data_IF_131410528538
#
_entry.id   IF_131410528538
#
_cell.length_a   1.000
_cell.length_b   1.000
_cell.length_c   1.000
_cell.angle_alpha   90.00
_cell.angle_beta   90.00
_cell.angle_gamma   90.00
#
_symmetry.space_group_name_H-M   'P 1'
#
loop_
_entity.id
_entity.type
_entity.pdbx_description
1 polymer ?
#
# COMPACT_ATOMS: atom_id res chain seq x y z
N UNK A 1 -23.01 8.64 12.82
CA UNK A 1 -23.70 9.75 13.32
C UNK A 1 -24.28 9.96 12.75
N UNK A 2 -25.42 10.80 13.65
CA UNK A 2 -26.97 11.31 13.48
C UNK A 2 -26.73 13.20 12.86
N UNK A 3 -26.59 13.33 12.23
CA UNK A 3 -26.21 14.67 11.46
C UNK A 3 -27.77 15.91 12.04
N UNK A 4 -27.58 16.74 12.56
CA UNK A 4 -29.17 17.65 12.58
C UNK A 4 -28.59 19.06 11.89
N UNK A 5 -29.18 18.77 10.55
CA UNK A 5 -29.09 20.42 9.98
C UNK A 5 -29.99 21.39 10.30
N UNK A 6 -29.19 22.24 10.95
CA UNK A 6 -30.03 23.45 12.18
C UNK A 6 -29.91 24.92 11.17
N UNK A 7 -29.71 24.53 9.72
CA UNK A 7 -29.46 25.95 8.90
C UNK A 7 -30.47 26.53 8.34
N UNK A 8 -31.05 27.82 8.12
CA UNK A 8 -32.37 28.46 7.86
C UNK A 8 -32.22 28.25 6.50
N UNK A 9 -33.61 28.24 5.40
CA UNK A 9 -33.67 27.83 4.11
C UNK A 9 -32.85 29.18 3.70
N UNK A 10 -32.97 28.93 2.02
CA UNK A 10 -32.57 29.85 1.29
C UNK A 10 -33.79 31.31 1.43
N UNK A 11 -33.21 32.19 1.19
CA UNK A 11 -32.00 32.99 0.99
C UNK A 11 -31.44 33.28 2.16
N UNK A 12 -31.64 33.12 3.52
CA UNK A 12 -30.87 33.40 4.47
C UNK A 12 -29.38 32.83 4.70
N UNK A 13 -29.76 30.83 4.17
CA UNK A 13 -28.37 30.67 4.02
C UNK A 13 -28.12 30.31 2.63
N UNK A 14 -27.17 30.85 2.33
CA UNK A 14 -26.04 30.72 1.26
C UNK A 14 -25.20 29.90 1.00
N UNK A 15 -24.62 28.59 0.32
CA UNK A 15 -23.17 28.65 1.00
C UNK A 15 -22.01 28.53 -0.11
N UNK A 16 -22.61 29.23 -1.53
CA UNK A 16 -21.53 30.38 -2.10
C UNK A 16 -21.26 31.43 -1.38
N UNK A 17 -21.69 31.47 -0.27
CA UNK A 17 -20.73 33.03 0.79
C UNK A 17 -19.37 32.12 0.89
N UNK A 18 -19.46 31.14 1.77
CA UNK A 18 -17.66 31.07 2.11
C UNK A 18 -17.15 30.29 0.80
N UNK A 19 -17.68 30.16 -0.63
CA UNK A 19 -16.78 29.37 -1.78
C UNK A 19 -16.94 30.55 -2.18
N UNK A 20 -17.02 31.71 -2.28
CA UNK A 20 -16.57 33.16 -2.55
C UNK A 20 -15.51 33.46 -3.17
N UNK A 21 -14.28 33.81 -2.46
CA UNK A 21 -12.97 33.96 -2.08
C UNK A 21 -12.30 32.69 -1.77
N UNK A 22 -11.11 32.15 -2.31
CA UNK A 22 -10.19 31.26 -2.12
C UNK A 22 -9.47 31.36 -0.64
N UNK A 23 -9.16 32.32 -0.47
CA UNK A 23 -8.92 32.66 1.04
C UNK A 23 -9.98 32.17 1.99
N UNK A 24 -11.02 32.51 1.94
CA UNK A 24 -12.43 32.02 2.99
C UNK A 24 -12.80 29.88 2.54
N UNK A 25 -12.13 30.06 1.14
CA UNK A 25 -12.31 28.43 0.82
C UNK A 25 -11.48 27.80 1.70
N UNK A 26 -9.81 27.79 1.82
CA UNK A 26 -8.76 27.64 2.71
C UNK A 26 -9.23 27.95 4.18
N UNK A 27 -10.12 28.77 4.67
CA UNK A 27 -10.25 28.83 6.25
C UNK A 27 -11.17 27.69 6.61
N UNK A 28 -12.02 27.69 5.68
CA UNK A 28 -13.30 26.33 6.56
C UNK A 28 -12.31 24.68 5.29
N UNK A 29 -11.62 24.95 4.86
CA UNK A 29 -11.46 23.23 4.49
C UNK A 29 -11.29 22.15 5.38
N UNK A 30 -11.81 21.39 5.34
CA UNK A 30 -11.70 20.50 6.22
C UNK A 30 -10.70 19.39 6.33
N UNK A 31 -9.95 19.32 5.07
CA UNK A 31 -9.03 18.28 5.12
C UNK A 31 -7.69 18.51 4.63
N UNK A 32 -6.69 18.40 4.93
CA UNK A 32 -5.62 18.77 4.59
C UNK A 32 -4.78 17.41 4.03
N UNK A 33 -3.95 17.44 3.32
CA UNK A 33 -2.78 16.77 2.22
C UNK A 33 -1.91 17.44 2.18
N UNK A 34 -0.26 16.88 3.13
CA UNK A 34 0.84 16.95 2.85
C UNK A 34 1.51 15.66 2.80
N UNK A 35 2.65 15.90 2.12
CA UNK A 35 4.00 14.65 1.80
C UNK A 35 4.02 13.50 3.14
N UNK A 36 3.66 14.00 4.23
CA UNK A 36 3.58 13.05 5.43
C UNK A 36 2.92 12.19 4.74
N UNK A 37 1.41 12.48 4.45
CA UNK A 37 0.50 11.67 4.33
C UNK A 37 0.67 10.09 3.26
N UNK A 38 1.84 10.98 2.45
CA UNK A 38 2.22 9.99 1.01
C UNK A 38 3.34 8.52 1.52
N UNK A 39 2.92 7.83 0.93
CA UNK A 39 4.04 6.11 1.26
C UNK A 39 4.07 5.90 -0.22
N UNK A 40 5.15 6.06 -0.40
CA UNK A 40 5.71 5.68 -2.08
C UNK A 40 6.02 4.42 -2.24
N UNK A 41 5.42 3.33 -3.08
CA UNK A 41 5.43 1.69 -3.36
C UNK A 41 6.76 2.02 -4.16
N UNK A 42 7.67 1.16 -3.89
CA UNK A 42 8.22 1.05 -5.10
C UNK A 42 8.94 -0.41 -5.65
N UNK A 43 9.57 -0.67 -7.22
CA UNK A 43 9.80 -1.70 -7.46
C UNK A 43 11.35 -2.26 -7.31
N UNK A 44 12.13 -3.20 -6.92
CA UNK A 44 13.31 -3.51 -6.36
C UNK A 44 13.60 -4.15 -7.27
N UNK A 45 14.33 -3.87 -8.25
CA UNK A 45 15.53 -4.78 -8.72
C UNK A 45 16.97 -5.71 -8.42
N UNK A 46 17.45 -6.60 -8.40
CA UNK A 46 18.39 -7.87 -8.56
C UNK A 46 19.28 -6.44 -9.29
N UNK A 47 20.86 -6.49 -8.45
CA UNK A 47 22.05 -6.24 -9.51
C UNK A 47 21.90 -4.72 -8.85
N UNK A 48 23.02 -3.93 -9.62
CA UNK A 48 23.51 -2.72 -9.38
C UNK A 48 23.57 -1.57 -11.00
N UNK A 49 23.02 -0.70 -10.99
CA UNK A 49 22.84 0.59 -12.15
C UNK A 49 21.49 0.04 -12.70
N UNK A 50 20.49 -0.71 -12.46
CA UNK A 50 19.76 -1.56 -13.44
C UNK A 50 18.42 -1.00 -12.79
N UNK A 51 17.47 -0.31 -13.93
CA UNK A 51 16.66 0.41 -13.99
C UNK A 51 15.39 -0.20 -15.14
N UNK A 52 14.19 -0.37 -15.10
CA UNK A 52 13.48 -0.61 -16.40
C UNK A 52 12.22 0.25 -16.18
N UNK A 53 11.58 0.50 -16.97
CA UNK A 53 10.69 1.33 -17.57
C UNK A 53 9.17 0.12 -17.31
N UNK A 54 7.88 0.28 -16.85
CA UNK A 54 6.91 -0.46 -16.76
C UNK A 54 6.08 0.03 -17.48
N UNK A 55 5.39 -0.28 -18.70
CA UNK A 55 4.50 0.26 -19.86
C UNK A 55 2.99 0.47 -19.73
N UNK A 56 2.97 -0.51 -18.55
CA UNK A 56 1.31 -0.09 -17.84
C UNK A 56 1.15 0.85 -16.75
N UNK A 57 2.49 1.35 -16.25
CA UNK A 57 2.81 2.15 -15.46
C UNK A 57 3.30 3.51 -15.86
N UNK A 58 3.07 4.51 -16.71
CA UNK A 58 4.19 5.05 -17.17
C UNK A 58 4.56 6.13 -16.08
N UNK A 59 6.00 6.40 -16.02
CA UNK A 59 6.73 6.56 -15.33
C UNK A 59 7.08 6.22 -13.90
N UNK A 60 6.56 5.39 -14.16
CA UNK A 60 6.91 4.76 -12.93
C UNK A 60 7.78 3.39 -13.40
N UNK A 61 9.66 3.43 -13.15
CA UNK A 61 9.97 2.62 -12.72
C UNK A 61 10.70 1.18 -11.96
N UNK A 62 11.18 0.45 -11.86
CA UNK A 62 11.33 -0.65 -11.24
C UNK A 62 13.39 -0.16 -10.97
N UNK A 63 13.61 -0.42 -10.02
CA UNK A 63 15.24 0.49 -9.43
C UNK A 63 15.87 -0.52 -9.36
N UNK A 64 17.36 -0.84 -9.08
CA UNK A 64 18.28 -1.50 -8.70
C UNK A 64 18.07 -0.53 -7.12
N UNK A 65 18.77 -1.89 -6.09
CA UNK A 65 18.81 -0.29 -4.51
C UNK A 65 19.62 0.35 -4.24
N UNK A 66 20.86 0.57 -5.52
CA UNK A 66 21.34 1.98 -5.59
C UNK A 66 21.22 2.79 -6.07
N UNK A 67 19.75 3.02 -6.90
CA UNK A 67 19.58 3.88 -7.64
C UNK A 67 18.28 3.95 -7.13
N UNK A 68 17.93 3.31 -6.48
CA UNK A 68 16.25 3.44 -5.41
C UNK A 68 16.86 4.13 -4.43
N UNK A 69 17.99 4.30 -3.94
CA UNK A 69 18.70 5.46 -2.62
C UNK A 69 19.07 6.90 -3.05
N UNK A 70 19.37 6.88 -4.00
CA UNK A 70 19.44 8.60 -4.72
C UNK A 70 17.49 8.88 -5.18
N UNK A 71 16.60 8.02 -5.49
CA UNK A 71 15.32 8.22 -5.30
C UNK A 71 14.85 8.66 -3.95
N UNK A 72 15.48 7.93 -3.07
CA UNK A 72 15.16 7.95 -1.57
C UNK A 72 15.20 9.21 -0.85
N UNK A 73 16.63 9.92 -1.51
CA UNK A 73 17.04 11.11 -1.08
C UNK A 73 16.38 12.07 -1.52
N UNK A 74 16.29 12.11 -2.72
CA UNK A 74 15.35 13.46 -3.34
C UNK A 74 13.65 13.10 -3.05
N UNK A 75 13.30 11.88 -2.30
CA UNK A 75 11.91 11.91 -1.76
C UNK A 75 11.58 12.78 -0.30
N UNK A 76 12.99 12.22 -0.05
CA UNK A 76 13.06 12.73 1.64
C UNK A 76 13.18 14.51 1.13
N UNK A 77 13.85 15.13 0.41
CA UNK A 77 14.17 16.49 0.02
C UNK A 77 12.14 17.23 0.12
N UNK A 78 11.64 16.05 -0.50
CA UNK A 78 10.00 16.62 -1.09
C UNK A 78 9.20 16.44 0.13
N UNK A 79 9.65 15.61 1.53
CA UNK A 79 8.89 15.12 3.05
C UNK A 79 8.46 14.35 2.68
N UNK A 80 8.74 13.51 1.64
CA UNK A 80 7.90 11.87 1.67
C UNK A 80 9.06 11.16 1.96
N UNK A 81 9.01 10.41 3.19
CA UNK A 81 9.59 10.23 4.50
C UNK A 81 9.21 8.30 4.52
N UNK A 82 8.49 7.71 3.50
CA UNK A 82 7.97 6.28 3.78
C UNK A 82 8.69 6.06 2.28
N UNK A 83 9.08 4.88 2.16
CA UNK A 83 9.22 3.68 1.14
C UNK A 83 7.75 2.77 1.62
N UNK A 84 7.52 1.94 0.57
CA UNK A 84 6.57 0.15 0.15
C UNK A 84 7.84 -0.43 -0.51
N UNK A 85 8.42 -1.37 -0.35
CA UNK A 85 9.38 -2.04 -1.26
C UNK A 85 8.75 -3.45 -1.67
N UNK A 86 8.55 -3.26 -2.89
CA UNK A 86 8.21 -4.71 -3.71
C UNK A 86 9.18 -5.31 -4.54
N UNK A 87 9.26 -6.51 -4.03
CA UNK A 87 10.65 -7.32 -5.02
C UNK A 87 10.12 -7.38 -6.10
N UNK A 88 11.17 -7.22 -7.15
CA UNK A 88 11.20 -7.76 -8.59
C UNK A 88 11.89 -9.19 -9.04
N UNK A 89 11.26 -10.47 -8.29
CA UNK A 89 12.07 -11.85 -7.89
C UNK A 89 12.42 -12.48 -8.85
N UNK A 90 13.77 -12.58 -9.18
CA UNK A 90 14.14 -13.13 -10.44
C UNK A 90 13.59 -14.85 -10.48
N UNK A 91 13.31 -15.27 -11.70
CA UNK A 91 12.33 -16.18 -12.13
C UNK A 91 13.33 -17.73 -11.57
N UNK A 92 14.51 -18.05 -11.58
CA UNK A 92 15.59 -18.55 -11.17
C UNK A 92 15.14 -18.75 -9.40
N UNK A 93 14.90 -17.69 -8.67
CA UNK A 93 14.83 -17.40 -7.51
C UNK A 93 13.17 -17.86 -6.70
N UNK A 94 12.46 -17.88 -8.19
CA UNK A 94 11.09 -18.82 -7.78
C UNK A 94 10.67 -19.96 -7.28
N UNK A 95 9.84 -20.50 -6.52
CA UNK A 95 10.10 -21.72 -5.98
C UNK A 95 8.73 -22.12 -5.69
N UNK A 96 8.17 -23.85 -5.14
CA UNK A 96 7.25 -23.78 -4.40
C UNK A 96 6.97 -23.60 -3.22
N UNK A 97 8.26 -23.63 -2.53
CA UNK A 97 8.15 -23.06 -0.90
C UNK A 97 7.94 -21.71 -0.70
N UNK A 98 8.59 -21.14 -1.98
CA UNK A 98 8.75 -19.41 -1.76
C UNK A 98 9.56 -19.23 -0.24
N UNK A 99 10.78 -19.83 -0.60
CA UNK A 99 11.86 -19.73 0.20
C UNK A 99 12.93 -18.19 0.04
N UNK A 100 12.61 -17.93 -1.13
CA UNK A 100 13.76 -16.89 -1.39
C UNK A 100 13.11 -15.52 -0.81
N UNK A 101 11.85 -15.50 0.05
CA UNK A 101 10.95 -14.30 0.46
C UNK A 101 11.91 -14.16 2.14
N UNK A 102 12.19 -14.87 2.62
CA UNK A 102 12.61 -15.25 3.84
C UNK A 102 14.42 -15.58 4.23
N UNK A 103 15.03 -15.57 2.98
CA UNK A 103 16.44 -15.52 3.18
C UNK A 103 17.15 -14.40 3.53
N UNK A 104 18.46 -14.54 4.44
CA UNK A 104 19.45 -13.35 4.95
C UNK A 104 19.35 -12.73 3.80
N UNK A 105 20.27 -13.23 2.78
CA UNK A 105 20.90 -12.25 2.11
C UNK A 105 19.74 -11.78 0.56
N UNK A 106 18.51 -11.90 1.01
CA UNK A 106 17.14 -11.51 -0.19
C UNK A 106 17.03 -10.50 -0.66
N UNK A 107 16.56 -10.35 -1.68
CA UNK A 107 16.77 -8.86 -2.47
C UNK A 107 16.04 -7.87 -1.33
N UNK A 108 15.22 -7.79 -0.52
CA UNK A 108 14.15 -7.05 0.01
C UNK A 108 15.48 -6.90 1.66
N UNK A 109 15.92 -7.87 2.35
CA UNK A 109 16.57 -7.50 3.14
C UNK A 109 18.02 -7.12 3.00
N UNK A 110 18.30 -7.06 2.10
CA UNK A 110 19.80 -6.46 1.65
C UNK A 110 18.94 -5.04 0.95
N UNK A 111 18.17 -4.58 0.43
CA UNK A 111 17.79 -3.31 0.65
C UNK A 111 17.47 -2.79 1.38
N UNK A 112 16.63 -3.09 2.36
CA UNK A 112 16.52 -2.78 4.08
C UNK A 112 17.70 -2.09 4.22
N UNK A 113 18.59 -3.19 4.45
CA UNK A 113 19.53 -2.91 5.02
C UNK A 113 21.07 -1.87 4.59
N UNK A 114 20.82 -1.34 3.28
CA UNK A 114 21.41 -0.62 2.54
C UNK A 114 20.43 0.47 2.61
N UNK A 115 19.48 1.02 2.51
CA UNK A 115 18.53 2.08 2.96
C UNK A 115 18.46 2.39 4.56
N UNK A 116 18.33 1.76 5.37
CA UNK A 116 18.25 2.41 7.07
C UNK A 116 19.85 2.90 7.14
N UNK A 117 21.26 1.88 6.76
CA UNK A 117 22.01 2.60 6.99
C UNK A 117 22.57 3.86 5.91
N UNK A 118 22.01 4.30 4.94
CA UNK A 118 22.55 5.52 4.84
C UNK A 118 21.07 6.36 4.63
N UNK A 119 20.16 6.33 4.85
CA UNK A 119 18.83 7.32 5.29
C UNK A 119 18.12 6.35 6.43
N UNK A 120 18.66 6.33 7.93
CA UNK A 120 17.58 6.00 8.64
C UNK A 120 16.67 6.76 9.35
N UNK A 121 16.41 8.07 8.78
CA UNK A 121 15.02 8.56 9.17
C UNK A 121 13.76 8.14 7.57
N UNK A 122 14.49 7.98 6.94
CA UNK A 122 13.59 6.67 6.16
C UNK A 122 12.78 5.52 6.71
N UNK A 123 11.58 5.56 6.64
CA UNK A 123 10.62 4.79 7.38
C UNK A 123 10.06 3.75 6.07
N UNK A 124 10.52 2.91 6.15
CA UNK A 124 10.78 1.04 5.56
C UNK A 124 9.53 0.31 5.68
N UNK A 125 9.14 0.26 4.94
CA UNK A 125 7.68 -0.61 4.85
C UNK A 125 8.05 -1.33 3.98
N UNK A 126 7.86 -3.26 4.47
CA UNK A 126 8.37 -4.15 3.48
C UNK A 126 6.48 -5.56 3.34
N UNK A 127 6.55 -5.65 2.61
CA UNK A 127 4.98 -6.59 1.73
C UNK A 127 5.52 -7.71 2.68
N UNK A 128 4.26 -8.24 3.26
CA UNK A 128 4.49 -9.66 3.86
C UNK A 128 3.46 -10.75 2.76
N UNK A 129 3.76 -11.20 1.66
CA UNK A 129 3.04 -11.90 0.53
C UNK A 129 4.22 -13.18 0.00
N UNK A 130 3.86 -14.16 -0.46
CA UNK A 130 4.33 -15.01 -1.29
C UNK A 130 4.53 -14.85 -2.96
N UNK A 131 3.85 -14.18 -3.35
CA UNK A 131 3.38 -13.96 -4.75
C UNK A 131 4.31 -13.59 -5.57
N UNK A 132 5.29 -12.98 -5.03
CA UNK A 132 7.11 -12.99 -5.84
C UNK A 132 7.73 -13.91 -5.83
N UNK A 133 7.69 -14.27 -4.99
CA UNK A 133 8.42 -15.83 -4.78
C UNK A 133 7.83 -17.15 -5.00
N UNK A 134 6.77 -17.44 -5.63
CA UNK A 134 5.96 -18.68 -6.18
C UNK A 134 6.13 -18.55 -7.27
N UNK A 135 6.13 -20.07 -7.82
CA UNK A 135 6.05 -20.17 -9.40
C UNK A 135 5.04 -20.12 -9.77
N UNK A 136 3.59 -20.35 -8.88
CA UNK A 136 2.64 -20.15 -9.81
C UNK A 136 1.44 -18.73 -9.16
N UNK A 137 2.60 -17.62 -8.58
CA UNK A 137 2.39 -16.05 -8.02
C UNK A 137 1.08 -16.27 -7.55
N UNK A 138 0.62 -17.05 -6.56
CA UNK A 138 -0.53 -17.21 -5.23
C UNK A 138 0.26 -16.49 -4.56
N UNK A 139 -0.39 -16.02 -3.35
CA UNK A 139 0.07 -15.25 -2.43
C UNK A 139 0.61 -16.41 -0.87
N UNK A 140 0.04 -17.32 -1.24
CA UNK A 140 0.70 -18.81 -0.31
C UNK A 140 0.92 -20.05 -1.03
N UNK A 141 1.53 -21.18 -0.01
CA UNK A 141 1.43 -22.55 -0.28
C UNK A 141 0.13 -22.54 -0.98
N UNK A 142 0.18 -23.70 -1.95
CA UNK A 142 -0.76 -24.52 -2.68
C UNK A 142 -0.95 -25.87 -2.36
N UNK A 143 -1.79 -26.74 -2.41
CA UNK A 143 -1.71 -28.06 -2.20
C UNK A 143 -2.00 -28.90 -4.02
N UNK A 144 -2.18 -29.64 -3.81
CA UNK A 144 -2.35 -30.61 -5.20
C UNK A 144 -3.17 -30.21 -5.63
N UNK A 145 -4.50 -29.34 -5.25
CA UNK A 145 -5.35 -29.17 -6.01
C UNK A 145 -5.42 -27.29 -6.72
N UNK A 146 -4.37 -26.99 -6.04
CA UNK A 146 -4.31 -25.57 -6.23
C UNK A 146 -4.82 -24.55 -5.41
N UNK A 147 -5.55 -25.20 -4.05
CA UNK A 147 -5.86 -24.57 -2.98
C UNK A 147 -4.46 -23.85 -2.22
N UNK A 148 -4.76 -22.68 -1.89
CA UNK A 148 -4.10 -21.14 -1.07
C UNK A 148 -3.96 -22.17 0.57
N UNK A 149 -2.94 -22.79 1.59
CA UNK A 149 -3.27 -23.73 2.29
C UNK A 149 -3.03 -22.47 3.10
N UNK A 150 -3.84 -22.38 4.44
CA UNK A 150 -3.96 -21.46 5.36
C UNK A 150 -2.82 -21.38 6.16
N UNK A 151 -2.96 -21.98 7.16
CA UNK A 151 -1.77 -22.10 8.34
C UNK A 151 -0.38 -22.56 7.32
N UNK A 152 0.12 -23.09 6.53
CA UNK A 152 0.97 -23.72 5.89
C UNK A 152 1.84 -22.50 5.15
N UNK A 153 0.90 -21.46 4.82
CA UNK A 153 1.31 -19.87 4.15
C UNK A 153 1.60 -18.94 5.41
N UNK A 154 0.77 -19.00 6.81
CA UNK A 154 1.21 -18.67 7.59
C UNK A 154 2.75 -18.85 8.49
N UNK A 155 2.94 -20.26 8.40
CA UNK A 155 4.11 -20.22 8.96
C UNK A 155 5.53 -19.82 8.10
N UNK A 156 5.13 -19.88 6.50
CA UNK A 156 6.25 -18.82 5.68
C UNK A 156 6.14 -17.38 6.14
N UNK A 157 4.97 -16.77 6.21
CA UNK A 157 4.98 -15.47 6.65
C UNK A 157 5.42 -15.02 7.69
N UNK A 158 5.18 -15.91 9.09
CA UNK A 158 6.33 -15.56 10.46
C UNK A 158 8.04 -15.01 9.58
N UNK A 159 8.54 -16.30 9.00
CA UNK A 159 10.05 -16.52 8.66
C UNK A 159 10.15 -15.12 7.85
N UNK A 160 9.07 -14.52 7.07
CA UNK A 160 9.26 -13.52 6.30
C UNK A 160 9.23 -12.63 6.94
N UNK A 161 8.23 -12.17 7.90
CA UNK A 161 8.72 -10.97 9.07
C UNK A 161 9.65 -11.25 9.78
N UNK A 162 10.01 -11.89 10.38
CA UNK A 162 11.48 -11.87 11.15
C UNK A 162 12.38 -11.85 10.28
N UNK A 163 12.66 -12.15 9.13
CA UNK A 163 13.83 -11.81 8.34
C UNK A 163 13.63 -10.34 7.72
N UNK A 164 12.66 -9.62 7.64
CA UNK A 164 12.08 -8.33 7.45
C UNK A 164 12.60 -7.49 8.59
N UNK A 165 12.24 -7.82 9.37
CA UNK A 165 12.79 -6.91 11.20
C UNK A 165 13.98 -7.55 11.28
N UNK A 166 14.68 -7.99 11.20
CA UNK A 166 16.05 -8.56 11.10
C UNK A 166 16.88 -7.72 10.52
N UNK A 167 16.35 -7.25 9.01
CA UNK A 167 17.08 -6.26 8.23
C UNK A 167 16.85 -4.87 8.71
N UNK A 168 16.03 -4.83 9.43
CA UNK A 168 16.09 -3.47 9.98
C UNK A 168 14.73 -2.92 9.55
N UNK A 169 13.29 -3.69 9.04
CA UNK A 169 11.96 -2.99 8.39
C UNK A 169 11.47 -2.06 9.76
N UNK A 170 10.83 -1.15 9.06
CA UNK A 170 10.17 -0.24 10.72
C UNK A 170 8.48 -0.92 10.52
N UNK A 171 8.26 -1.73 9.14
CA UNK A 171 6.80 -1.89 9.14
C UNK A 171 7.34 -3.42 8.27
N UNK A 172 6.43 -3.91 8.96
CA UNK A 172 6.33 -5.23 7.83
C UNK A 172 4.30 -4.70 7.69
N UNK A 173 4.25 -5.48 6.18
CA UNK A 173 2.95 -4.76 5.56
C UNK A 173 2.45 -6.11 5.14
N UNK A 174 1.77 -7.06 6.12
CA UNK A 174 1.51 -8.59 5.61
C UNK A 174 0.07 -8.13 4.91
N UNK A 175 0.21 -8.90 3.40
CA UNK A 175 -0.66 -8.34 2.25
C UNK A 175 -1.38 -9.28 1.54
N UNK A 176 -1.07 -10.93 2.39
CA UNK A 176 -1.21 -12.07 1.72
C UNK A 176 -3.02 -12.48 1.89
N UNK A 177 -3.66 -12.16 3.06
CA UNK A 177 -4.93 -12.52 2.89
C UNK A 177 -4.92 -13.27 3.98
N UNK A 178 -4.40 -14.12 4.70
CA UNK A 178 -4.32 -15.67 5.00
C UNK A 178 -5.54 -14.81 6.57
N UNK A 179 -6.10 -16.27 6.95
CA UNK A 179 -6.34 -15.83 8.64
C UNK A 179 -5.72 -16.50 9.65
N UNK A 180 -5.65 -15.14 10.55
CA UNK A 180 -5.05 -15.15 11.90
C UNK A 180 -3.04 -14.85 11.65
N UNK A 181 -2.92 -14.41 10.56
CA UNK A 181 -1.41 -14.19 10.02
C UNK A 181 -1.12 -12.86 10.94
N UNK A 182 -1.76 -11.88 11.05
CA UNK A 182 -1.80 -10.55 12.05
C UNK A 182 -0.97 -11.14 13.51
N UNK A 183 -2.07 -11.82 14.62
CA UNK A 183 -1.74 -13.07 15.58
C UNK A 183 -0.52 -13.24 15.32
N UNK A 184 -0.38 -14.66 14.50
CA UNK A 184 1.19 -15.26 14.55
C UNK A 184 2.48 -14.48 13.84
N UNK A 185 2.27 -13.41 13.49
CA UNK A 185 3.46 -12.59 13.02
C UNK A 185 3.77 -11.86 14.33
N UNK A 186 2.42 -11.10 14.95
CA UNK A 186 2.90 -10.57 16.33
C UNK A 186 3.35 -10.90 17.20
N UNK A 187 3.08 -12.44 17.34
CA UNK A 187 3.42 -13.41 18.48
C UNK A 187 4.56 -13.74 18.28
N UNK A 188 5.40 -13.79 16.74
CA UNK A 188 6.54 -14.20 16.28
C UNK A 188 7.42 -13.41 16.73
N UNK A 189 7.08 -11.91 15.75
CA UNK A 189 7.76 -10.79 16.52
C UNK A 189 8.28 -10.25 17.66
N UNK A 190 7.19 -10.65 18.99
CA UNK A 190 7.20 -10.26 20.39
C UNK A 190 8.18 -11.26 20.81
N UNK A 191 8.14 -12.50 20.32
CA UNK A 191 9.03 -13.56 21.28
C UNK A 191 10.47 -13.38 20.57
N UNK A 192 10.75 -12.69 19.25
CA UNK A 192 12.02 -12.68 18.68
C UNK A 192 12.77 -11.40 19.71
N UNK A 193 11.89 -10.44 20.15
CA UNK A 193 12.27 -9.06 20.75
C UNK A 193 12.68 -8.23 19.90
N UNK A 194 11.35 -8.25 18.71
CA UNK A 194 11.36 -7.24 17.78
C UNK A 194 9.81 -6.51 18.22
N UNK A 195 10.07 -6.08 19.45
CA UNK A 195 9.01 -4.91 20.04
C UNK A 195 8.79 -3.18 19.12
N UNK A 196 9.24 -3.31 18.04
CA UNK A 196 9.29 -1.54 17.87
C UNK A 196 8.81 -2.14 16.26
N UNK A 197 8.62 -3.35 15.50
CA UNK A 197 8.14 -3.77 14.24
C UNK A 197 7.02 -3.48 14.48
N UNK A 198 6.08 -2.54 13.29
CA UNK A 198 5.09 -2.77 13.52
C UNK A 198 4.53 -3.07 12.47
N UNK A 199 3.12 -3.99 12.19
CA UNK A 199 1.99 -4.39 11.79
C UNK A 199 1.52 -3.51 10.94
N UNK A 200 1.63 -3.27 9.49
CA UNK A 200 0.43 -2.24 9.02
C UNK A 200 -0.57 -3.80 7.92
N UNK A 201 -1.45 -4.43 8.50
CA UNK A 201 -2.38 -5.14 7.82
C UNK A 201 -3.20 -4.82 6.57
N UNK A 202 -2.78 -5.55 5.55
CA UNK A 202 -4.42 -5.36 4.70
C UNK A 202 -5.21 -6.17 5.25
N UNK A 203 -5.75 -5.37 6.01
CA UNK A 203 -7.16 -6.15 6.41
C UNK A 203 -8.27 -6.29 5.33
N UNK A 204 -8.59 -5.48 4.28
CA UNK A 204 -9.58 -5.23 3.72
C UNK A 204 -8.98 -5.18 2.08
N UNK A 205 -8.48 -6.54 2.08
CA UNK A 205 -7.85 -6.78 0.36
C UNK A 205 -8.66 -7.58 -0.37
N UNK A 206 -9.73 -6.81 -1.34
CA UNK A 206 -10.27 -7.18 -2.40
C UNK A 206 -9.90 -7.35 -3.51
N UNK A 207 -10.56 -8.72 -4.11
CA UNK A 207 -10.10 -9.76 -5.36
C UNK A 207 -10.47 -8.39 -6.42
N UNK A 208 -9.58 -7.80 -6.59
CA UNK A 208 -9.97 -6.70 -7.94
C UNK A 208 -9.36 -7.05 -9.19
N UNK A 209 -9.84 -6.56 -10.16
CA UNK A 209 -9.62 -5.95 -11.79
C UNK A 209 -8.30 -4.47 -11.63
N UNK A 210 -8.35 -4.14 -10.24
CA UNK A 210 -7.26 -2.64 -10.75
C UNK A 210 -6.22 -2.98 -10.16
N UNK A 211 -5.59 -4.47 -10.33
CA UNK A 211 -4.53 -4.73 -9.68
C UNK A 211 -3.58 -5.00 -11.31
N UNK A 212 -3.76 -5.35 -12.31
CA UNK A 212 -3.74 -5.82 -13.81
C UNK A 212 -1.92 -4.53 -13.94
N UNK A 213 -2.09 -3.77 -13.91
CA UNK A 213 -0.56 -3.63 -13.73
C UNK A 213 0.58 -3.59 -12.91
N UNK A 214 -0.12 -3.80 -11.39
CA UNK A 214 1.24 -4.00 -10.51
C UNK A 214 1.70 -5.65 -11.00
N UNK A 215 0.73 -6.48 -11.33
CA UNK A 215 1.15 -7.98 -11.66
C UNK A 215 2.31 -8.01 -12.44
N UNK A 216 2.22 -7.11 -13.84
CA UNK A 216 2.83 -6.73 -14.82
C UNK A 216 4.14 -5.94 -14.03
N UNK A 217 4.38 -4.93 -13.08
CA UNK A 217 5.25 -4.55 -12.61
C UNK A 217 6.00 -5.66 -11.39
N UNK A 218 5.66 -6.15 -10.74
CA UNK A 218 6.44 -7.23 -10.41
C UNK A 218 6.83 -8.55 -11.03
N UNK A 219 6.66 -8.43 -12.16
CA UNK A 219 6.62 -10.13 -13.14
C UNK A 219 5.87 -10.95 -12.56
N UNK A 220 4.14 -10.87 -12.47
CA UNK A 220 3.96 -12.27 -11.60
C UNK A 220 2.50 -12.50 -12.57
N UNK A 221 2.23 -11.74 -13.68
CA UNK A 221 1.37 -11.77 -14.46
C UNK A 221 1.19 -13.34 -15.13
N UNK A 222 2.34 -13.38 -15.77
CA UNK A 222 2.83 -14.73 -16.29
C UNK A 222 2.87 -15.64 -15.22
N UNK A 223 3.00 -15.46 -14.28
CA UNK A 223 3.03 -17.12 -12.94
C UNK A 223 1.46 -16.99 -13.11
N UNK A 224 0.96 -15.79 -12.62
CA UNK A 224 -0.71 -16.55 -12.21
C UNK A 224 -1.38 -16.94 -13.41
N UNK A 225 -1.23 -17.24 -14.37
CA UNK A 225 -2.02 -17.84 -15.89
C UNK A 225 -3.50 -17.47 -15.49
N UNK A 226 -4.13 -16.69 -15.82
CA UNK A 226 -5.25 -16.49 -15.83
C UNK A 226 -6.48 -17.15 -14.39
N UNK A 227 -5.31 -17.61 -13.19
CA UNK A 227 -6.06 -17.99 -12.25
C UNK A 227 -6.41 -16.62 -11.17
N UNK A 228 -7.31 -16.53 -10.57
CA UNK A 228 -7.87 -15.61 -9.46
C UNK A 228 -6.97 -15.77 -7.72
N UNK A 229 -7.70 -14.63 -6.97
CA UNK A 229 -7.84 -14.74 -5.93
C UNK A 229 -8.53 -15.13 -4.80
N UNK A 230 -10.03 -15.40 -5.56
CA UNK A 230 -11.22 -15.62 -4.87
C UNK A 230 -11.61 -16.26 -3.85
N UNK A 231 -10.31 -17.28 -3.63
CA UNK A 231 -10.05 -18.08 -2.48
C UNK A 231 -9.78 -17.41 -1.14
N UNK A 232 -9.56 -16.30 -0.88
CA UNK A 232 -8.65 -15.59 0.48
C UNK A 232 -9.08 -13.77 -0.09
N UNK A 233 -8.41 -13.68 -1.17
CA UNK A 233 -9.33 -12.11 -1.51
C UNK A 233 -10.69 -11.77 -1.29
N UNK A 234 -11.16 -10.61 -0.63
CA UNK A 234 -12.45 -10.19 -0.12
C UNK A 234 -13.54 -9.88 -1.55
N UNK A 235 -14.88 -10.57 -1.45
CA UNK A 235 -15.54 -10.14 -2.81
C UNK A 235 -15.61 -8.69 -3.03
N UNK A 236 -16.16 -8.03 -4.25
CA UNK A 236 -16.05 -6.97 -3.93
C UNK A 236 -17.56 -6.18 -3.81
N UNK A 237 -18.75 -7.17 -4.13
CA UNK A 237 -19.50 -6.95 -3.37
C UNK A 237 -19.83 -6.79 -1.51
N UNK A 238 -19.23 -7.23 -1.10
CA UNK A 238 -18.78 -7.26 0.86
C UNK A 238 -18.32 -5.92 0.87
N UNK A 239 -19.57 -5.07 2.47
CA UNK A 239 -19.16 -4.33 2.97
C UNK A 239 -18.84 -4.71 4.18
N UNK A 240 -19.61 -5.35 5.05
CA UNK A 240 -19.87 -5.76 6.26
C UNK A 240 -18.46 -6.48 6.46
N UNK A 241 -18.07 -7.30 5.70
CA UNK A 241 -17.33 -8.26 5.84
C UNK A 241 -16.14 -7.63 6.14
N UNK A 242 -15.79 -6.03 5.51
CA UNK A 242 -14.53 -5.86 5.74
C UNK A 242 -14.22 -5.43 7.52
N UNK A 243 -15.32 -4.93 7.82
CA UNK A 243 -15.37 -4.75 9.28
C UNK A 243 -14.91 -5.66 9.94
N UNK A 244 -15.83 -7.31 9.55
CA UNK A 244 -15.33 -8.15 10.57
C UNK A 244 -13.60 -8.75 10.28
N UNK A 245 -12.76 -8.17 9.17
CA UNK A 245 -11.35 -8.54 9.15
C UNK A 245 -10.83 -7.75 9.35
N UNK A 246 -10.98 -6.62 9.39
CA UNK A 246 -10.22 -5.27 10.57
C UNK A 246 -10.66 -5.37 11.89
N UNK A 247 -12.07 -5.95 12.31
CA UNK A 247 -11.78 -5.92 13.92
C UNK A 247 -10.66 -7.19 14.23
N UNK A 248 -10.72 -8.37 13.28
CA UNK A 248 -9.96 -9.36 14.02
C UNK A 248 -8.51 -8.84 13.90
N UNK A 249 -8.09 -8.22 12.69
CA UNK A 249 -6.80 -8.12 12.74
C UNK A 249 -6.24 -6.92 13.92
N UNK A 250 -7.17 -6.37 14.53
CA UNK A 250 -7.30 -5.45 15.09
C UNK A 250 -6.53 -5.95 16.80
N UNK A 251 -7.62 -7.17 16.70
CA UNK A 251 -7.83 -7.61 17.97
C UNK A 251 -6.52 -8.69 17.59
N UNK A 252 -6.11 -9.11 16.76
CA UNK A 252 -4.47 -9.80 16.60
C UNK A 252 -3.57 -8.88 17.00
N UNK A 253 -3.41 -7.50 17.07
CA UNK A 253 -2.19 -7.10 17.24
C UNK A 253 -1.97 -6.02 16.12
N UNK A 254 -2.72 -6.09 15.10
CA UNK A 254 -1.96 -4.55 13.84
C UNK A 254 -1.96 -3.47 14.67
N UNK A 255 -0.95 -2.72 14.54
CA UNK A 255 -0.82 -1.12 14.54
C UNK A 255 -1.55 -0.67 13.69
N UNK A 256 -1.98 -0.97 12.62
CA UNK A 256 -2.41 0.21 11.40
C UNK A 256 -3.09 -1.09 10.46
N UNK A 257 -4.15 -0.73 9.52
CA UNK A 257 -5.43 -1.50 8.95
C UNK A 257 -5.16 -0.79 7.73
N UNK A 258 -5.20 -1.30 6.65
CA UNK A 258 -4.89 -1.23 5.20
C UNK A 258 -6.08 -1.18 4.08
N UNK A 259 -7.07 -0.17 4.07
CA UNK A 259 -8.45 -0.74 2.69
C UNK A 259 -7.44 -0.70 1.12
N UNK A 260 -7.63 -1.89 0.27
CA UNK A 260 -7.40 -1.96 -0.96
C UNK A 260 -7.87 -3.00 -1.71
N UNK A 261 -8.39 -2.42 -2.96
CA UNK A 261 -8.04 -0.55 -3.45
C UNK A 261 -8.46 0.26 -2.83
N UNK A 262 -8.05 1.64 -3.51
CA UNK A 262 -8.12 2.89 -2.91
C UNK A 262 -9.56 3.31 -3.27
N UNK A 263 -9.28 3.87 -4.62
CA UNK A 263 -10.93 5.03 -5.11
C UNK A 263 -11.89 4.67 -5.17
N UNK A 264 -12.18 3.00 -5.55
CA UNK A 264 -13.35 2.75 -5.79
C UNK A 264 -13.68 1.92 -3.79
N UNK A 265 -13.26 1.88 -2.85
CA UNK A 265 -13.74 1.68 -1.67
C UNK A 265 -13.18 2.72 -0.64
N UNK A 266 -14.00 4.15 -1.37
CA UNK A 266 -13.24 5.12 -0.11
C UNK A 266 -14.75 5.42 0.95
N UNK A 267 -15.76 4.48 0.80
CA UNK A 267 -17.03 4.36 1.49
C UNK A 267 -16.56 3.00 2.73
N UNK A 268 -16.11 2.16 2.64
CA UNK A 268 -14.98 1.45 3.22
C UNK A 268 -14.15 2.09 4.22
N UNK A 269 -13.50 2.79 3.39
CA UNK A 269 -12.42 3.23 4.42
C UNK A 269 -12.96 4.36 5.26
N UNK A 270 -13.79 5.30 5.33
CA UNK A 270 -14.86 6.00 5.82
C UNK A 270 -15.44 4.94 6.98
N UNK A 271 -16.02 4.19 6.42
CA UNK A 271 -16.81 3.41 7.73
C UNK A 271 -15.98 2.90 8.62
N UNK A 272 -14.70 2.22 8.02
CA UNK A 272 -13.57 1.78 9.15
C UNK A 272 -13.10 2.84 10.14
N UNK A 273 -12.98 4.15 9.08
CA UNK A 273 -12.21 5.25 10.39
C UNK A 273 -13.19 5.56 11.41
N UNK A 274 -15.11 5.59 10.87
CA UNK A 274 -16.05 5.98 12.14
C UNK A 274 -16.17 4.96 12.88
N UNK A 275 -15.81 3.83 12.05
CA UNK A 275 -15.72 2.30 13.61
C UNK A 275 -15.15 2.38 14.64
N UNK A 276 -13.75 2.42 13.84
CA UNK A 276 -12.70 1.60 14.88
C UNK A 276 -12.08 2.51 15.30
N UNK A 277 -11.79 4.07 14.72
CA UNK A 277 -10.74 5.20 14.95
C UNK A 277 -9.61 4.44 14.84
N UNK A 278 -8.99 3.59 14.59
CA UNK A 278 -7.76 3.14 14.50
C UNK A 278 -6.94 3.62 13.29
N UNK A 279 -5.62 4.19 13.52
CA UNK A 279 -4.49 4.23 12.29
C UNK A 279 -5.13 3.36 10.79
N UNK A 280 -5.76 4.15 10.06
CA UNK A 280 -6.44 3.82 8.68
C UNK A 280 -5.68 3.84 7.64
N UNK A 281 -5.18 3.37 6.61
CA UNK A 281 -4.46 3.42 5.37
C UNK A 281 -5.14 3.09 4.36
N UNK A 282 -4.58 3.10 3.05
CA UNK A 282 -5.11 3.60 1.83
C UNK A 282 -4.61 3.00 0.52
N UNK A 283 -5.13 1.93 -0.62
CA UNK A 283 -3.87 2.03 -1.49
C UNK A 283 -4.40 2.51 -2.77
N UNK A 284 -4.08 3.43 -3.26
CA UNK A 284 -4.31 3.83 -4.50
C UNK A 284 -3.95 3.23 -5.63
N UNK A 285 -3.89 2.09 -6.06
CA UNK A 285 -3.50 0.82 -6.36
C UNK A 285 -2.78 1.41 -7.98
N UNK A 286 -2.47 0.16 -8.81
CA UNK A 286 -1.33 0.81 -9.59
C UNK A 286 -2.17 0.70 -11.10
N UNK A 287 -3.87 -0.11 -10.89
CA UNK A 287 -4.77 0.41 -12.29
C UNK A 287 -5.67 1.82 -11.58
N UNK A 288 -5.51 2.39 -10.79
CA UNK A 288 -6.00 3.65 -10.31
C UNK A 288 -4.77 4.63 -10.78
N UNK A 289 -3.73 4.44 -10.73
CA UNK A 289 -2.41 4.92 -10.95
C UNK A 289 -2.22 5.42 -12.40
N UNK A 290 -2.48 4.03 -13.26
CA UNK A 290 -2.33 3.58 -14.67
C UNK A 290 -3.53 4.66 -15.81
N UNK A 291 -4.93 3.89 -14.77
CA UNK A 291 -6.12 4.89 -15.55
C UNK A 291 -5.90 6.30 -15.45
N UNK A 292 -5.57 7.11 -14.27
CA UNK A 292 -5.50 8.38 -13.90
C UNK A 292 -4.27 9.13 -14.76
N UNK A 293 -2.86 8.91 -15.18
CA UNK A 293 -1.80 8.89 -16.14
C UNK A 293 -2.34 8.31 -17.44
N UNK A 294 -3.03 7.73 -17.70
CA UNK A 294 -2.90 7.47 -19.24
C UNK A 294 -4.21 8.38 -19.39
N UNK A 295 -5.23 9.30 -18.61
CA UNK A 295 -6.06 10.28 -18.99
C UNK A 295 -5.15 11.52 -18.84
N UNK A 296 -4.44 11.70 -17.92
CA UNK A 296 -3.69 12.77 -18.06
C UNK A 296 -2.76 12.98 -19.39
N UNK A 297 -1.94 12.10 -19.62
CA UNK A 297 -1.14 11.55 -20.43
C UNK A 297 -2.13 12.48 -21.90
N UNK A 298 -3.57 11.52 -22.12
CA UNK A 298 -4.12 11.91 -23.28
C UNK A 298 -4.86 13.20 -23.33
N UNK A 299 -4.20 14.25 -22.47
CA UNK A 299 -5.24 15.54 -22.51
C UNK A 299 -6.67 15.47 -22.11
N UNK A 300 -7.15 14.30 -21.27
CA UNK A 300 -8.72 13.93 -21.16
C UNK A 300 -8.99 14.76 -19.72
N UNK A 301 -7.97 14.74 -19.14
CA UNK A 301 -7.99 15.23 -17.62
C UNK A 301 -6.28 15.78 -17.29
N UNK A 302 -6.62 16.89 -16.29
CA UNK A 302 -5.45 17.74 -15.82
C UNK A 302 -4.78 17.12 -14.44
N UNK A 303 -3.48 17.78 -14.78
CA UNK A 303 -2.60 16.76 -13.46
C UNK A 303 -3.20 17.43 -11.89
N UNK A 304 -4.29 18.08 -12.05
CA UNK A 304 -4.63 18.41 -10.65
C UNK A 304 -5.53 17.42 -10.54
N UNK A 305 -6.26 16.48 -11.17
CA UNK A 305 -6.70 15.29 -10.41
C UNK A 305 -6.03 14.65 -9.88
N UNK A 306 -4.98 14.38 -9.48
CA UNK A 306 -3.69 13.53 -8.80
C UNK A 306 -3.80 14.29 -7.36
N UNK A 307 -3.99 15.41 -6.83
CA UNK A 307 -4.19 15.81 -5.84
C UNK A 307 -5.44 15.88 -5.46
N UNK A 308 -7.03 15.95 -6.12
CA UNK A 308 -8.21 15.84 -5.86
C UNK A 308 -8.52 14.28 -5.45
N UNK A 309 -7.53 13.13 -6.23
CA UNK A 309 -7.60 11.68 -6.04
C UNK A 309 -7.29 11.60 -4.47
N UNK A 310 -6.18 12.03 -3.82
CA UNK A 310 -5.48 11.95 -3.08
C UNK A 310 -5.80 12.23 -1.52
N UNK A 311 -6.53 13.78 -2.10
CA UNK A 311 -7.70 14.41 -1.37
C UNK A 311 -8.99 13.56 -0.72
N UNK A 312 -9.30 12.87 -1.64
CA UNK A 312 -10.66 12.19 -1.84
C UNK A 312 -10.22 11.05 -0.91
N UNK A 313 -9.36 10.36 -0.70
CA UNK A 313 -8.43 9.41 0.46
C UNK A 313 -8.30 9.83 1.55
N UNK A 314 -8.08 10.92 1.97
CA UNK A 314 -8.02 11.67 3.03
C UNK A 314 -8.91 12.28 3.53
N UNK A 315 -9.90 12.97 2.79
CA UNK A 315 -11.40 13.27 3.12
C UNK A 315 -12.29 11.57 3.69
N UNK A 316 -12.20 10.88 2.73
CA UNK A 316 -12.81 9.52 3.09
C UNK A 316 -11.99 9.02 4.64
N UNK A 317 -10.62 9.29 5.21
CA UNK A 317 -10.56 8.92 6.86
C UNK A 317 -9.15 8.11 6.79
N UNK A 318 -8.10 8.41 5.48
CA UNK A 318 -7.07 7.21 5.55
C UNK A 318 -5.97 8.24 5.96
N UNK A 319 -5.14 7.85 7.48
CA UNK A 319 -3.86 9.05 7.21
C UNK A 319 -3.12 9.04 6.81
N UNK A 320 -2.77 7.48 5.97
CA UNK A 320 -1.76 7.66 5.09
C UNK A 320 -2.50 6.91 3.84
N UNK A 321 -1.64 7.09 2.73
CA UNK A 321 -1.87 6.70 1.17
C UNK A 321 -0.70 6.24 0.71
N UNK A 322 -0.97 4.75 0.27
CA UNK A 322 0.01 4.19 -0.74
C UNK A 322 -0.38 4.90 -1.98
N UNK A 323 0.49 5.58 -2.60
CA UNK A 323 0.68 5.99 -4.26
C UNK A 323 1.63 6.51 -4.58
N UNK A 324 1.44 5.46 -6.03
CA UNK A 324 2.55 5.73 -7.41
C UNK A 324 3.07 7.41 -7.39
N UNK A 325 1.97 8.44 -6.69
CA UNK A 325 1.93 9.52 -7.52
C UNK A 325 2.72 10.33 -6.55
N UNK A 326 3.15 9.68 -5.78
CA UNK A 326 3.42 10.25 -4.14
C UNK A 326 4.69 11.50 -4.58
N UNK A 327 5.88 10.97 -5.19
CA UNK A 327 6.79 12.35 -5.37
C UNK A 327 6.22 13.45 -6.70
N UNK A 328 4.82 13.18 -6.99
CA UNK A 328 4.23 14.24 -8.31
C UNK A 328 3.12 14.97 -7.35
N UNK A 329 3.17 14.44 -6.12
CA UNK A 329 1.81 15.27 -5.80
C UNK A 329 2.92 16.00 -4.45
N UNK A 330 3.97 16.14 -4.10
CA UNK A 330 5.03 16.36 -3.23
C UNK A 330 5.18 17.77 -3.91
N UNK A 331 5.36 17.71 -5.02
CA UNK A 331 6.10 18.54 -6.16
C UNK A 331 5.03 19.57 -5.66
N UNK A 332 4.05 19.23 -6.49
CA UNK A 332 2.53 19.77 -6.62
C UNK A 332 1.80 20.79 -5.38
N UNK A 333 2.13 19.87 -4.15
CA UNK A 333 2.33 20.41 -2.64
C UNK A 333 2.69 21.27 -2.02
N UNK A 334 4.19 21.38 -2.70
CA UNK A 334 5.27 22.75 -2.14
C UNK A 334 4.82 23.78 -3.12
N UNK A 335 4.39 23.39 -4.48
CA UNK A 335 4.42 24.84 -5.65
C UNK A 335 2.86 25.31 -4.99
N UNK A 336 1.78 24.88 -4.67
CA UNK A 336 0.67 25.31 -3.53
C UNK A 336 0.98 26.13 -2.30
N UNK A 337 2.45 26.03 -1.85
CA UNK A 337 2.37 26.80 -0.41
C UNK A 337 2.74 28.42 -0.66
#
# INVERSE_FOLDING_TARGET
>A
MTYTFNRPAFPATRMRRIRKNDKLRAMVRETQLTADHLIYPVFVLPGQNQTQDIPSMPKVQRLSADLLLKKAESLLELGVSKLALFPVTPQEDKSLSAEASWQDNGLVQNTVRLLKKELPEMVLITDGALDPYTTHGQDGIIDETGYVLNDETVECLIKQALSHAEAGADVVAPSDMMDGRIGAIRQALEANGHIYTNIMAYSAKYASSFYGPFRDAVGSSSNLKGGNKYNYQMDIGNRAEALHEIALDIQEGADMVIVKPGMPYLDIVREVKDTFGVPTFVYQVSGEYAMLAGAIQNGWLSESVIIESLMSCRRAGADGIWTYFAEEAALMLKDMK
#
